data_IF_080368753247
#
_entry.id   IF_080368753247
#
_cell.length_a   1.000
_cell.length_b   1.000
_cell.length_c   1.000
_cell.angle_alpha   90.00
_cell.angle_beta   90.00
_cell.angle_gamma   90.00
#
_symmetry.space_group_name_H-M   'P 1'
#
loop_
_entity.id
_entity.type
_entity.pdbx_description
1 polymer ?
#
# COMPACT_ATOMS: atom_id res chain seq x y z
N UNK A 1 -11.60 -35.49 0.96
CA UNK A 1 -11.99 -34.17 1.59
C UNK A 1 -12.18 -33.65 0.18
N UNK A 2 -13.27 -32.92 0.64
CA UNK A 2 -14.02 -31.87 -0.87
C UNK A 2 -14.19 -30.81 0.09
N UNK A 3 -13.78 -30.01 -0.99
CA UNK A 3 -12.89 -28.70 -1.34
C UNK A 3 -14.36 -27.14 -0.19
N UNK A 4 -15.86 -27.67 -0.14
CA UNK A 4 -16.23 -27.22 0.67
C UNK A 4 -15.86 -27.22 2.39
N UNK A 5 -14.97 -28.61 2.79
CA UNK A 5 -14.67 -28.50 4.03
C UNK A 5 -13.84 -27.85 4.17
N UNK A 6 -12.76 -27.93 3.19
CA UNK A 6 -11.62 -26.71 3.43
C UNK A 6 -12.08 -25.39 3.32
N UNK A 7 -13.00 -24.64 2.50
CA UNK A 7 -13.76 -23.83 2.64
C UNK A 7 -14.19 -23.10 4.22
N UNK A 8 -14.86 -23.86 4.67
CA UNK A 8 -15.52 -24.05 6.14
C UNK A 8 -14.36 -23.76 7.44
N UNK A 9 -13.19 -24.54 6.96
CA UNK A 9 -12.49 -24.55 8.16
C UNK A 9 -11.32 -23.25 8.22
N UNK A 10 -11.10 -22.88 6.46
CA UNK A 10 -10.94 -21.59 6.45
C UNK A 10 -11.59 -20.01 7.42
N UNK A 11 -12.76 -20.58 7.09
CA UNK A 11 -13.91 -19.20 7.29
C UNK A 11 -14.00 -19.56 8.26
N UNK A 12 -14.02 -20.57 9.35
CA UNK A 12 -14.28 -20.77 10.80
C UNK A 12 -12.75 -20.72 11.22
N UNK A 13 -11.99 -19.90 10.89
CA UNK A 13 -10.43 -19.51 11.48
C UNK A 13 -10.73 -18.07 12.13
N UNK A 14 -11.15 -18.28 13.52
CA UNK A 14 -10.86 -17.09 14.31
C UNK A 14 -9.56 -16.37 14.38
N UNK A 15 -8.88 -15.86 13.65
CA UNK A 15 -7.85 -14.45 13.79
C UNK A 15 -8.00 -14.01 14.63
N UNK A 16 -7.30 -13.91 15.59
CA UNK A 16 -7.66 -12.33 16.62
C UNK A 16 -6.97 -11.34 16.10
N UNK A 17 -7.52 -10.37 16.46
CA UNK A 17 -7.52 -8.83 16.29
C UNK A 17 -5.72 -8.22 16.70
N UNK A 18 -5.69 -8.94 17.17
CA UNK A 18 -3.57 -8.55 17.09
C UNK A 18 -2.96 -9.50 15.85
N UNK A 19 -2.97 -10.69 15.34
CA UNK A 19 -2.79 -10.96 14.19
C UNK A 19 -3.05 -10.38 12.89
N UNK A 20 -4.51 -10.17 13.17
CA UNK A 20 -5.19 -9.32 11.48
C UNK A 20 -3.98 -7.72 11.55
N UNK A 21 -3.97 -7.17 12.95
CA UNK A 21 -3.42 -5.64 12.73
C UNK A 21 -1.95 -6.33 12.31
N UNK A 22 -1.31 -7.03 13.25
CA UNK A 22 0.27 -7.75 13.14
C UNK A 22 0.44 -7.91 11.21
N UNK A 23 -0.92 -8.89 10.88
CA UNK A 23 -0.23 -8.78 9.03
C UNK A 23 -0.47 -7.33 8.52
N UNK A 24 -1.66 -6.63 8.53
CA UNK A 24 -1.64 -5.60 8.11
C UNK A 24 -0.77 -4.78 8.30
N UNK A 25 -0.08 -4.84 9.48
CA UNK A 25 1.27 -4.13 9.48
C UNK A 25 2.58 -4.45 8.55
N UNK A 26 2.60 -5.57 9.08
CA UNK A 26 4.01 -6.75 8.24
C UNK A 26 3.70 -6.72 6.56
N UNK A 27 2.50 -5.97 5.67
CA UNK A 27 2.57 -5.99 4.69
C UNK A 27 2.22 -4.44 4.23
N UNK A 28 1.73 -3.73 5.26
CA UNK A 28 2.06 -2.14 4.98
C UNK A 28 3.27 -1.18 4.95
N UNK A 29 3.92 -1.93 6.32
CA UNK A 29 5.77 -1.87 6.11
C UNK A 29 6.37 -1.49 4.71
N UNK A 30 6.44 -3.16 4.45
CA UNK A 30 7.16 -3.11 2.97
C UNK A 30 6.70 -2.25 2.42
N UNK A 31 5.30 -2.10 1.39
CA UNK A 31 4.78 -1.10 1.21
C UNK A 31 4.90 0.55 0.66
N UNK A 32 4.71 1.19 1.95
CA UNK A 32 5.29 2.38 2.45
C UNK A 32 6.85 2.93 1.98
N UNK A 33 7.74 1.40 2.69
CA UNK A 33 9.52 1.44 2.55
C UNK A 33 9.59 1.79 0.72
N UNK A 34 8.62 1.36 0.32
CA UNK A 34 8.49 0.94 -1.46
C UNK A 34 8.27 2.51 -2.05
N UNK A 35 7.22 2.99 -1.45
CA UNK A 35 6.44 4.37 -1.31
C UNK A 35 7.25 5.35 -1.40
N UNK A 36 8.17 5.09 -0.44
CA UNK A 36 9.00 6.57 0.27
C UNK A 36 10.16 6.21 -0.84
N UNK A 37 10.73 5.27 -1.33
CA UNK A 37 11.95 5.00 -2.45
C UNK A 37 11.44 5.55 -3.63
N UNK A 38 10.20 4.95 -3.82
CA UNK A 38 9.80 5.75 -5.29
C UNK A 38 9.59 7.44 -5.36
N UNK A 39 9.20 8.01 -4.17
CA UNK A 39 8.87 9.25 -4.31
C UNK A 39 10.57 9.90 -4.16
N UNK A 40 10.92 9.31 -3.46
CA UNK A 40 12.57 9.82 -3.73
C UNK A 40 13.09 9.73 -4.66
N UNK A 41 12.87 8.72 -5.79
CA UNK A 41 13.42 8.69 -7.59
C UNK A 41 12.40 9.21 -8.16
N UNK A 42 11.39 9.94 -7.98
CA UNK A 42 10.71 10.60 -8.76
C UNK A 42 10.04 11.97 -7.95
N UNK A 43 11.15 12.78 -8.33
CA UNK A 43 11.23 14.16 -7.76
C UNK A 43 10.32 15.02 -8.53
N UNK A 44 10.45 14.82 -9.77
CA UNK A 44 9.76 15.92 -10.60
C UNK A 44 7.95 16.28 -9.96
N UNK A 45 7.35 15.70 -8.78
CA UNK A 45 6.14 16.09 -9.13
C UNK A 45 5.82 16.86 -8.16
N UNK A 46 7.02 16.64 -6.87
CA UNK A 46 7.30 17.93 -5.30
C UNK A 46 7.80 18.75 -5.84
N UNK A 47 8.13 19.61 -6.64
CA UNK A 47 8.85 20.62 -7.63
C UNK A 47 8.03 21.97 -7.97
N UNK A 48 6.79 21.72 -8.02
CA UNK A 48 5.61 22.50 -8.90
C UNK A 48 4.55 23.05 -7.99
N UNK A 49 4.44 22.85 -6.53
CA UNK A 49 3.38 22.78 -5.47
C UNK A 49 4.17 23.09 -4.21
N UNK A 50 3.99 24.67 -4.10
CA UNK A 50 3.89 25.75 -3.05
C UNK A 50 3.19 24.91 -1.29
N UNK A 51 3.95 25.33 -0.39
CA UNK A 51 3.10 25.12 0.78
C UNK A 51 2.69 24.01 1.11
N UNK A 52 1.44 23.84 2.32
CA UNK A 52 1.23 22.45 2.66
C UNK A 52 0.47 21.30 1.57
N UNK A 53 0.33 21.69 0.33
CA UNK A 53 0.00 20.79 -0.64
C UNK A 53 0.86 19.86 -1.35
N UNK A 54 2.29 20.31 -0.75
CA UNK A 54 3.46 19.29 -1.00
C UNK A 54 3.36 18.28 -0.20
N UNK A 55 3.32 18.49 1.12
CA UNK A 55 2.91 17.67 2.16
C UNK A 55 2.19 16.28 1.97
N UNK A 56 0.50 17.12 1.40
CA UNK A 56 -0.21 15.83 0.91
C UNK A 56 0.24 15.11 -0.83
N UNK A 57 0.49 15.92 -1.14
CA UNK A 57 0.84 14.92 -2.91
C UNK A 57 2.13 14.34 -2.35
N UNK A 58 3.46 14.74 -1.61
CA UNK A 58 4.29 13.63 -0.98
C UNK A 58 3.75 12.35 -0.35
N UNK A 59 2.54 12.61 0.37
CA UNK A 59 1.96 11.48 1.30
C UNK A 59 1.08 10.45 0.33
N UNK A 60 0.38 11.25 -0.77
CA UNK A 60 -0.35 11.11 -1.87
C UNK A 60 0.48 9.95 -2.80
N UNK A 61 1.94 10.66 -3.17
CA UNK A 61 2.59 9.87 -4.19
C UNK A 61 3.15 8.19 -3.29
N UNK A 62 3.83 8.17 -1.98
CA UNK A 62 3.72 7.59 -1.23
C UNK A 62 3.01 6.26 -0.90
N UNK A 63 1.80 6.42 -0.58
CA UNK A 63 0.60 5.68 -0.45
C UNK A 63 -0.13 5.29 -1.63
N UNK A 64 0.02 5.94 -2.66
CA UNK A 64 -0.38 5.76 -4.12
C UNK A 64 0.25 5.14 -4.84
N UNK A 65 1.68 5.01 -5.30
CA UNK A 65 2.65 4.37 -5.91
C UNK A 65 2.77 4.00 -7.08
N UNK A 66 2.58 2.23 -6.45
CA UNK A 66 1.53 1.55 -7.65
C UNK A 66 0.71 1.75 -8.57
N UNK A 67 -0.75 3.10 -8.50
CA UNK A 67 -1.54 2.96 -8.99
C UNK A 67 -0.83 3.86 -10.19
N UNK A 68 -0.14 4.66 -9.61
CA UNK A 68 1.03 5.98 -10.12
C UNK A 68 1.61 5.31 -11.55
N UNK A 69 2.56 4.53 -10.55
CA UNK A 69 2.94 3.28 -11.86
C UNK A 69 2.23 3.03 -12.69
N UNK A 70 1.47 2.60 -12.85
CA UNK A 70 0.11 1.77 -13.57
C UNK A 70 -0.42 3.32 -14.63
N UNK A 71 -0.59 4.12 -14.13
CA UNK A 71 -1.00 5.27 -14.76
C UNK A 71 -0.08 5.60 -15.59
N UNK A 72 1.10 5.35 -15.56
CA UNK A 72 2.38 5.87 -16.07
C UNK A 72 3.33 5.14 -17.34
N UNK A 73 2.60 3.86 -16.87
CA UNK A 73 2.49 2.96 -18.06
C UNK A 73 1.68 3.01 -19.05
N UNK A 74 0.62 3.25 -18.64
CA UNK A 74 -1.16 3.57 -19.56
C UNK A 74 -1.04 4.99 -20.07
N UNK A 75 -0.51 5.37 -21.04
CA UNK A 75 -0.99 6.84 -21.33
C UNK A 75 -2.68 6.98 -22.07
#
# INVERSE_FOLDING_TARGET
>A
MGMLSDLRRLLSYEMTLAEWLGTAVLLVTPHLVLGVVYAVLQPGYITSVDGAERVAATVGTVVFWPVLLIAELCP
#
